data_IF_549115004637
#
_entry.id   IF_549115004637
#
_cell.length_a   1.000
_cell.length_b   1.000
_cell.length_c   1.000
_cell.angle_alpha   90.00
_cell.angle_beta   90.00
_cell.angle_gamma   90.00
#
_symmetry.space_group_name_H-M   'P 1'
#
loop_
_entity.id
_entity.type
_entity.pdbx_description
1 polymer ?
#
# COMPACT_ATOMS: atom_id res chain seq x y z
N UNK A 1 0.90 -22.80 -1.76
CA UNK A 1 1.46 -21.72 -2.84
C UNK A 1 1.54 -20.50 -1.48
N UNK A 2 3.07 -20.09 -1.48
CA UNK A 2 3.08 -19.24 -0.76
C UNK A 2 3.20 -17.72 -0.96
N UNK A 3 2.71 -16.86 0.11
CA UNK A 3 1.97 -15.40 -0.27
C UNK A 3 3.37 -14.08 0.36
N UNK A 4 3.09 -13.43 -0.10
CA UNK A 4 3.55 -12.10 -0.17
C UNK A 4 2.61 -11.11 -0.02
N UNK A 5 3.70 -9.85 1.20
CA UNK A 5 2.61 -8.65 1.31
C UNK A 5 3.70 -7.23 0.35
N UNK A 6 2.47 -6.94 -0.41
CA UNK A 6 2.99 -5.95 -1.37
C UNK A 6 2.67 -4.46 -0.89
N UNK A 7 3.68 -3.65 -0.59
CA UNK A 7 3.44 -1.89 -0.55
C UNK A 7 2.62 -1.61 -1.55
N UNK A 8 1.22 -1.00 -1.54
CA UNK A 8 0.86 -0.58 -2.90
C UNK A 8 0.12 0.62 -3.23
N UNK A 9 0.49 1.64 -3.76
CA UNK A 9 0.62 3.05 -4.08
C UNK A 9 -0.70 2.76 -4.68
N UNK A 10 -1.24 2.21 -5.90
CA UNK A 10 -1.91 2.26 -7.23
C UNK A 10 -1.35 2.54 -8.18
N UNK A 11 0.07 3.02 -8.33
CA UNK A 11 0.41 3.23 -9.08
C UNK A 11 0.58 2.62 -10.57
N UNK A 12 1.27 2.81 -11.44
CA UNK A 12 1.79 1.92 -12.71
C UNK A 12 2.97 0.95 -11.88
N UNK A 13 3.73 1.05 -11.43
CA UNK A 13 4.68 0.54 -10.86
C UNK A 13 4.39 -0.56 -10.41
N UNK A 14 3.79 -0.45 -9.29
CA UNK A 14 3.40 -1.16 -7.73
C UNK A 14 1.86 -2.21 -8.65
N UNK A 15 1.74 -1.77 -9.79
CA UNK A 15 0.37 -2.57 -10.54
C UNK A 15 1.46 -3.83 -11.52
N UNK A 16 2.07 -3.23 -12.12
CA UNK A 16 3.01 -3.94 -13.04
C UNK A 16 3.78 -5.30 -11.76
N UNK A 17 4.10 -4.53 -10.31
CA UNK A 17 4.73 -5.36 -9.54
C UNK A 17 3.94 -6.63 -9.06
N UNK A 18 2.58 -6.34 -8.93
CA UNK A 18 1.71 -7.52 -8.59
C UNK A 18 1.52 -8.42 -9.41
N UNK A 19 1.57 -8.32 -11.01
CA UNK A 19 1.40 -9.28 -11.99
C UNK A 19 2.92 -9.59 -12.09
N UNK A 20 3.61 -9.16 -12.46
CA UNK A 20 4.77 -10.15 -12.04
C UNK A 20 5.50 -10.35 -11.21
N UNK A 21 5.30 -10.47 -9.85
CA UNK A 21 5.27 -11.38 -8.87
C UNK A 21 4.87 -13.22 -8.66
N UNK A 22 3.15 -12.66 -9.30
CA UNK A 22 2.50 -13.96 -9.23
C UNK A 22 3.44 -14.73 -10.60
N UNK A 23 3.63 -13.42 -11.80
CA UNK A 23 4.24 -14.57 -13.23
C UNK A 23 5.74 -15.11 -13.10
N UNK A 24 6.46 -14.83 -12.73
CA UNK A 24 7.67 -14.69 -12.45
C UNK A 24 7.86 -15.46 -11.00
N UNK A 25 7.43 -15.75 -9.64
CA UNK A 25 7.53 -16.48 -8.43
C UNK A 25 6.48 -17.45 -8.49
N UNK A 26 5.55 -16.97 -9.03
CA UNK A 26 4.30 -18.02 -8.74
C UNK A 26 3.64 -17.98 -7.22
N UNK A 27 3.59 -16.90 -6.80
CA UNK A 27 3.25 -16.05 -5.66
C UNK A 27 1.95 -15.65 -5.14
N UNK A 28 1.32 -15.41 -4.13
CA UNK A 28 0.34 -14.76 -4.12
C UNK A 28 0.40 -13.49 -3.70
N UNK A 29 0.09 -12.94 -4.05
CA UNK A 29 -0.24 -11.15 -3.87
C UNK A 29 -1.30 -10.78 -2.81
N UNK A 30 -0.71 -10.04 -1.70
CA UNK A 30 -1.62 -9.44 -0.67
C UNK A 30 -1.14 -7.95 -0.76
N UNK A 31 -1.99 -7.33 -1.16
CA UNK A 31 -1.85 -5.43 -1.36
C UNK A 31 -2.42 -5.23 0.24
N UNK A 32 -1.28 -4.08 0.45
CA UNK A 32 -1.43 -2.76 1.68
C UNK A 32 -1.08 -1.56 1.13
N UNK A 33 -1.99 -0.83 1.08
CA UNK A 33 -1.85 0.45 1.10
C UNK A 33 -2.45 1.64 2.00
N UNK A 34 -1.61 1.62 2.91
CA UNK A 34 -1.67 3.00 4.18
C UNK A 34 -2.20 4.39 3.33
N UNK A 35 -3.00 4.51 4.02
CA UNK A 35 -3.78 6.07 4.16
C UNK A 35 -3.23 6.77 4.84
N UNK A 36 -2.43 8.15 4.31
CA UNK A 36 -1.38 8.97 5.68
C UNK A 36 -2.33 10.37 5.03
N UNK A 37 -2.56 10.34 4.15
CA UNK A 37 -3.43 11.39 3.87
C UNK A 37 -3.48 12.13 2.26
N UNK A 38 -3.14 11.51 1.62
CA UNK A 38 -2.98 11.32 -0.01
C UNK A 38 -4.13 11.93 -0.46
N UNK A 39 -5.40 11.04 -0.78
CA UNK A 39 -6.63 10.99 -1.19
C UNK A 39 -7.75 10.83 -0.45
N UNK A 40 -8.74 11.56 -1.30
CA UNK A 40 -10.23 11.49 0.02
C UNK A 40 -10.80 9.78 -0.33
N UNK A 41 -10.45 9.17 -1.13
CA UNK A 41 -10.90 7.97 -1.79
C UNK A 41 -10.17 7.06 -2.29
N UNK A 42 -9.46 5.89 -1.56
CA UNK A 42 -8.73 4.74 -1.79
C UNK A 42 -9.70 3.41 -2.53
N UNK A 43 -10.58 3.70 -2.52
CA UNK A 43 -11.30 2.44 -3.40
C UNK A 43 -11.21 1.77 -5.05
N UNK A 44 -10.63 3.26 -5.82
CA UNK A 44 -10.16 3.25 -7.03
C UNK A 44 -8.68 1.89 -6.98
N UNK A 45 -7.89 2.16 -5.96
CA UNK A 45 -6.75 1.80 -5.72
C UNK A 45 -7.02 0.13 -5.27
N UNK A 46 -7.92 0.04 -4.54
CA UNK A 46 -8.29 -1.49 -4.25
C UNK A 46 -8.99 -2.18 -4.96
N UNK A 47 -9.95 -1.28 -5.53
CA UNK A 47 -10.42 -2.47 -7.17
C UNK A 47 -8.69 -2.48 -8.25
N UNK A 48 -8.14 -1.54 -8.51
CA UNK A 48 -7.37 -2.18 -9.47
C UNK A 48 -6.24 -2.78 -8.92
N UNK A 49 -6.13 -3.18 -7.59
CA UNK A 49 -5.35 -3.82 -7.24
C UNK A 49 -5.77 -5.20 -7.55
N UNK A 50 -6.82 -5.99 -6.89
CA UNK A 50 -7.53 -6.73 -7.14
C UNK A 50 -7.29 -7.12 -9.07
N UNK A 51 -8.02 -5.78 -9.27
CA UNK A 51 -8.10 -6.40 -11.17
C UNK A 51 -6.58 -6.74 -11.55
N UNK A 52 -5.56 -6.52 -11.14
CA UNK A 52 -4.18 -6.84 -11.87
C UNK A 52 -3.92 -8.34 -10.92
N UNK A 53 -4.30 -8.89 -10.26
CA UNK A 53 -4.44 -10.00 -9.54
C UNK A 53 -3.69 -10.39 -8.56
N UNK A 54 -3.84 -9.37 -7.66
CA UNK A 54 -3.93 -9.18 -6.02
C UNK A 54 -5.02 -10.67 -5.78
N UNK A 55 -4.57 -11.40 -4.65
CA UNK A 55 -5.71 -12.05 -3.85
C UNK A 55 -6.83 -11.20 -2.60
N UNK A 56 -6.24 -9.99 -2.64
CA UNK A 56 -6.31 -9.80 -1.49
C UNK A 56 -5.70 -8.05 -1.24
N UNK A 57 -6.62 -6.96 -1.09
CA UNK A 57 -5.95 -5.82 -1.11
C UNK A 57 -6.51 -4.96 0.34
N UNK A 58 -5.71 -4.59 0.84
CA UNK A 58 -5.90 -4.10 2.19
C UNK A 58 -5.75 -2.09 2.66
N UNK A 59 -6.66 -1.88 2.66
CA UNK A 59 -6.35 -0.12 2.88
C UNK A 59 -6.56 0.10 4.39
N UNK A 60 -5.47 0.52 4.99
CA UNK A 60 -5.52 0.83 6.43
C UNK A 60 -5.37 2.56 6.70
N UNK A 61 -5.55 3.15 7.19
CA UNK A 61 -6.00 4.51 7.85
C UNK A 61 -5.20 4.89 8.94
N UNK A 62 -4.22 4.72 8.59
CA UNK A 62 -3.04 5.21 9.07
C UNK A 62 -2.64 6.98 10.00
N UNK A 63 -3.34 7.31 9.07
CA UNK A 63 -3.14 8.90 9.24
C UNK A 63 -2.95 9.40 10.97
N UNK A 64 -3.65 8.73 11.66
CA UNK A 64 -3.82 9.19 13.13
C UNK A 64 -2.01 8.81 13.32
N UNK A 65 -1.70 7.90 13.51
CA UNK A 65 -0.48 7.45 13.48
C UNK A 65 0.73 7.79 13.28
N UNK A 66 0.44 8.22 11.84
CA UNK A 66 1.80 8.84 11.02
C UNK A 66 1.65 10.49 11.73
N UNK A 67 0.86 11.01 12.03
CA UNK A 67 0.50 12.42 12.48
C UNK A 67 1.58 11.77 14.69
N UNK A 68 0.91 10.94 15.15
CA UNK A 68 1.42 11.06 16.28
C UNK A 68 3.15 10.69 16.56
N UNK A 69 2.88 9.54 15.62
CA UNK A 69 4.36 8.88 15.99
C UNK A 69 5.46 9.02 15.04
N UNK A 70 5.51 10.11 14.17
CA UNK A 70 6.61 10.57 12.71
C UNK A 70 6.35 11.89 12.94
N UNK A 71 5.17 12.83 12.67
CA UNK A 71 5.14 14.19 12.45
C UNK A 71 5.55 14.96 13.43
N UNK A 72 4.41 14.45 14.90
CA UNK A 72 5.05 15.36 15.89
C UNK A 72 6.42 14.98 16.80
N UNK A 73 7.07 13.91 16.75
CA UNK A 73 8.55 13.71 17.37
C UNK A 73 9.28 14.73 16.01
N UNK A 74 8.66 14.68 14.80
CA UNK A 74 10.02 14.94 13.89
C UNK A 74 10.04 16.56 14.73
N UNK A 75 9.45 17.36 14.38
CA UNK A 75 8.83 18.57 14.93
C UNK A 75 9.37 18.88 16.29
N UNK A 76 9.02 18.39 17.03
CA UNK A 76 9.76 18.60 18.44
C UNK A 76 11.26 18.26 18.77
N UNK A 77 11.71 17.59 17.84
CA UNK A 77 13.14 17.53 17.43
C UNK A 77 13.54 18.11 16.60
N UNK A 78 12.85 19.84 16.30
CA UNK A 78 13.03 20.64 15.43
C UNK A 78 13.94 19.91 14.11
N UNK A 79 13.76 18.77 13.79
CA UNK A 79 14.14 18.19 12.25
C UNK A 79 13.22 19.01 10.91
N UNK A 80 14.12 19.36 10.02
CA UNK A 80 13.83 20.63 8.93
C UNK A 80 13.83 19.25 7.63
#
# INVERSE_FOLDING_TARGET
>A
VDKVVLAYSGGLDTSVAVKWIKDHYGLEVVTLTANLGQERDLEPVRQRALKVGAIEARIVDARKMFVDQFVWPALQAGAV
#
